data_IF_049686909394
#
_entry.id   IF_049686909394
#
_cell.length_a   1.000
_cell.length_b   1.000
_cell.length_c   1.000
_cell.angle_alpha   90.00
_cell.angle_beta   90.00
_cell.angle_gamma   90.00
#
_symmetry.space_group_name_H-M   'P 1'
#
loop_
_entity.id
_entity.type
_entity.pdbx_description
1 polymer ?
#
# COMPACT_ATOMS: atom_id res chain seq x y z
N UNK A 1 -33.39 26.25 -47.57
CA UNK A 1 -32.59 26.37 -45.68
C UNK A 1 -32.08 24.86 -45.17
N UNK A 2 -30.34 24.79 -45.29
CA UNK A 2 -29.90 23.88 -44.95
C UNK A 2 -29.24 23.85 -43.48
N UNK A 3 -29.90 23.46 -42.15
CA UNK A 3 -29.37 23.61 -41.32
C UNK A 3 -28.10 22.36 -41.00
N UNK A 4 -27.09 23.10 -40.43
CA UNK A 4 -25.68 22.72 -40.28
C UNK A 4 -26.10 22.72 -38.58
N UNK A 5 -26.42 21.03 -38.16
CA UNK A 5 -26.21 20.76 -36.79
C UNK A 5 -24.74 19.81 -36.63
N UNK A 6 -23.49 21.55 -35.79
CA UNK A 6 -22.27 21.18 -35.17
C UNK A 6 -22.65 20.04 -34.10
N UNK A 7 -22.25 19.04 -34.18
CA UNK A 7 -21.95 17.93 -33.31
C UNK A 7 -20.84 18.57 -32.08
N UNK A 8 -20.71 19.05 -31.28
CA UNK A 8 -19.74 19.06 -29.98
C UNK A 8 -19.39 18.02 -29.59
N UNK A 9 -18.53 17.53 -29.75
CA UNK A 9 -17.69 16.27 -29.09
C UNK A 9 -17.08 16.75 -27.92
N UNK A 10 -17.60 16.76 -26.58
CA UNK A 10 -16.74 17.08 -25.13
C UNK A 10 -16.16 15.98 -24.96
N UNK A 11 -14.84 15.81 -25.01
CA UNK A 11 -14.00 14.94 -24.74
C UNK A 11 -13.71 15.20 -23.27
N UNK A 12 -14.47 14.57 -22.31
CA UNK A 12 -14.38 14.13 -21.34
C UNK A 12 -12.92 13.76 -20.67
N UNK A 13 -11.95 14.21 -19.87
CA UNK A 13 -10.40 13.68 -19.61
C UNK A 13 -11.05 13.60 -18.00
N UNK A 14 -10.86 12.11 -18.06
CA UNK A 14 -11.05 11.33 -17.24
C UNK A 14 -9.62 11.43 -16.84
N UNK A 15 -9.69 12.47 -15.31
CA UNK A 15 -8.35 12.08 -14.86
C UNK A 15 -8.34 11.20 -13.80
N UNK A 16 -7.36 10.24 -13.96
CA UNK A 16 -7.13 8.98 -13.15
C UNK A 16 -6.73 9.55 -11.85
N UNK A 17 -7.00 9.46 -10.66
CA UNK A 17 -6.39 10.17 -9.89
C UNK A 17 -6.18 8.64 -9.41
N UNK A 18 -4.44 8.56 -9.23
CA UNK A 18 -3.79 7.66 -8.50
C UNK A 18 -3.45 8.08 -6.84
N UNK A 19 -4.59 7.77 -6.19
CA UNK A 19 -4.60 8.02 -5.03
C UNK A 19 -4.06 7.20 -3.89
N UNK A 20 -2.59 7.00 -3.98
CA UNK A 20 -1.98 6.46 -2.43
C UNK A 20 -3.05 6.87 -1.35
N UNK A 21 -4.04 5.75 -1.09
CA UNK A 21 -4.82 6.08 -0.16
C UNK A 21 -4.55 6.25 1.41
N UNK A 22 -5.12 7.62 1.57
CA UNK A 22 -4.96 7.18 3.32
C UNK A 22 -5.71 5.61 3.68
N UNK A 23 -5.68 4.96 4.36
CA UNK A 23 -6.49 3.87 5.33
C UNK A 23 -7.29 4.62 6.18
N UNK A 24 -8.30 5.25 6.24
CA UNK A 24 -8.83 5.56 7.02
C UNK A 24 -9.68 4.83 8.00
N UNK A 25 -9.07 4.26 9.03
CA UNK A 25 -9.88 3.33 10.42
C UNK A 25 -10.25 4.04 11.48
N UNK A 26 -11.60 3.76 12.37
CA UNK A 26 -11.67 4.51 13.31
C UNK A 26 -10.11 4.24 14.24
N UNK A 27 -9.91 5.16 15.11
CA UNK A 27 -9.00 4.59 16.18
C UNK A 27 -9.14 3.19 17.07
N UNK A 28 -8.33 2.84 17.14
CA UNK A 28 -8.27 1.15 18.32
C UNK A 28 -7.30 1.16 18.67
N UNK A 29 -6.44 2.08 20.03
CA UNK A 29 -5.73 1.78 20.84
C UNK A 29 -5.08 0.33 21.00
N UNK A 30 -5.83 -0.44 21.24
CA UNK A 30 -6.04 -1.97 21.77
C UNK A 30 -5.02 -2.75 20.43
N UNK A 31 -5.66 -2.74 18.71
CA UNK A 31 -5.07 -2.71 17.87
C UNK A 31 -3.64 -2.42 17.98
N UNK A 32 -3.86 -0.85 17.90
CA UNK A 32 -2.50 -0.29 17.71
C UNK A 32 -1.34 -0.98 18.77
N UNK A 33 -1.62 -1.59 20.01
CA UNK A 33 -1.01 -1.64 21.01
C UNK A 33 -0.52 -3.01 21.28
N UNK A 34 -1.71 -3.85 20.67
CA UNK A 34 -0.99 -5.71 20.40
C UNK A 34 -0.34 -5.75 19.21
N UNK A 35 -0.24 -4.96 17.90
CA UNK A 35 -0.19 -5.37 17.03
C UNK A 35 1.43 -4.77 16.94
N UNK A 36 1.27 -3.75 17.15
CA UNK A 36 2.38 -2.36 16.91
C UNK A 36 3.53 -2.71 18.00
N UNK A 37 3.56 -3.08 18.72
CA UNK A 37 4.50 -4.27 19.63
C UNK A 37 5.92 -4.49 19.30
N UNK A 38 5.62 -5.70 17.72
CA UNK A 38 7.09 -5.89 17.06
C UNK A 38 7.38 -5.32 15.82
N UNK A 39 6.27 -4.77 15.21
CA UNK A 39 6.07 -4.16 14.01
C UNK A 39 4.96 -3.31 13.76
N UNK A 40 4.21 -2.31 13.18
CA UNK A 40 3.65 -1.24 12.89
C UNK A 40 2.13 -2.39 12.19
N UNK A 41 1.52 -1.69 13.34
CA UNK A 41 0.03 -2.00 13.29
C UNK A 41 -0.86 -1.90 11.74
N UNK A 42 -0.59 -3.39 11.14
CA UNK A 42 -1.01 -3.27 9.75
C UNK A 42 -2.61 -2.68 9.47
N UNK A 43 -2.63 -1.65 8.56
CA UNK A 43 -4.29 -1.47 8.62
C UNK A 43 -4.76 -2.76 8.00
N UNK A 44 -6.00 -3.02 8.17
CA UNK A 44 -7.22 -3.82 8.38
C UNK A 44 -7.65 -4.13 6.56
N UNK A 45 -7.79 -3.14 5.48
CA UNK A 45 -7.66 -3.42 4.62
C UNK A 45 -6.62 -3.90 3.52
N UNK A 46 -5.67 -4.10 4.03
CA UNK A 46 -4.22 -4.72 3.31
C UNK A 46 -5.09 -6.47 3.43
N UNK A 47 -5.50 -7.06 4.36
CA UNK A 47 -6.06 -8.65 3.99
C UNK A 47 -7.61 -8.71 3.68
N UNK A 48 -8.09 -9.72 3.55
CA UNK A 48 -9.67 -10.21 3.67
C UNK A 48 -10.21 -10.68 5.35
N UNK A 49 -11.17 -10.36 5.32
CA UNK A 49 -11.90 -10.46 6.52
C UNK A 49 -11.66 -12.07 6.82
N UNK A 50 -11.77 -12.83 5.99
CA UNK A 50 -11.00 -14.56 5.87
C UNK A 50 -9.49 -15.04 6.70
N UNK A 51 -8.97 -14.15 5.72
CA UNK A 51 -7.88 -14.02 6.08
C UNK A 51 -6.91 -13.45 7.70
N UNK A 52 -8.05 -12.42 7.95
CA UNK A 52 -7.52 -12.14 9.51
C UNK A 52 -7.90 -12.88 10.52
N UNK A 53 -9.53 -13.54 10.30
CA UNK A 53 -9.55 -14.84 11.13
C UNK A 53 -8.82 -15.94 10.92
N UNK A 54 -8.20 -16.68 10.06
CA UNK A 54 -6.95 -17.37 9.89
C UNK A 54 -5.76 -16.94 10.71
N UNK A 55 -5.71 -15.71 10.65
CA UNK A 55 -4.28 -15.01 10.89
C UNK A 55 -4.37 -15.11 12.36
N UNK A 56 -5.55 -14.57 13.12
CA UNK A 56 -5.60 -14.47 14.69
C UNK A 56 -5.84 -15.67 15.14
N UNK A 57 -6.38 -16.80 14.39
CA UNK A 57 -6.62 -18.38 14.91
C UNK A 57 -5.08 -18.84 14.63
N UNK A 58 -4.47 -18.55 14.50
CA UNK A 58 -2.77 -19.05 14.33
C UNK A 58 -1.67 -18.14 14.65
N UNK A 59 -1.66 -17.04 15.93
CA UNK A 59 -1.05 -16.49 16.77
C UNK A 59 0.21 -16.60 17.43
N UNK A 60 0.00 -18.36 17.50
CA UNK A 60 1.25 -19.23 18.43
C UNK A 60 2.28 -19.30 17.18
N UNK A 61 2.37 -19.10 16.38
CA UNK A 61 2.95 -19.43 15.28
C UNK A 61 3.44 -18.60 14.02
N UNK A 62 2.70 -17.21 14.63
CA UNK A 62 3.03 -15.98 13.82
C UNK A 62 4.19 -15.72 13.05
N UNK A 63 4.54 -15.96 12.00
CA UNK A 63 5.34 -16.17 11.46
C UNK A 63 7.27 -16.50 12.03
N UNK A 64 7.37 -17.21 12.59
CA UNK A 64 8.24 -17.58 13.25
C UNK A 64 7.92 -17.31 14.76
N UNK A 65 7.38 -16.28 14.69
CA UNK A 65 7.03 -15.49 16.17
C UNK A 65 5.76 -16.47 16.83
N UNK A 66 5.86 -16.17 18.68
CA UNK A 66 4.54 -16.35 19.01
C UNK A 66 3.99 -15.04 19.63
N UNK A 67 2.96 -14.76 18.96
CA UNK A 67 2.21 -13.82 19.28
C UNK A 67 0.40 -13.79 19.88
N UNK A 68 0.60 -15.02 20.90
CA UNK A 68 -0.49 -14.82 21.21
C UNK A 68 -1.12 -13.64 22.08
N UNK A 69 -2.66 -13.43 22.38
CA UNK A 69 -3.36 -12.45 22.97
C UNK A 69 -3.73 -13.36 23.88
N UNK A 70 -4.66 -12.62 25.20
CA UNK A 70 -5.41 -13.08 25.48
C UNK A 70 -7.13 -13.09 25.33
N UNK A 71 -7.40 -14.37 25.45
CA UNK A 71 -8.39 -14.40 24.46
C UNK A 71 -9.74 -13.39 23.94
N UNK A 72 -9.87 -12.32 25.15
CA UNK A 72 -10.87 -11.30 25.26
C UNK A 72 -10.30 -10.26 24.13
N UNK A 73 -8.77 -9.81 24.11
CA UNK A 73 -8.61 -9.09 23.32
C UNK A 73 -7.98 -9.55 21.74
N UNK A 74 -7.88 -10.90 21.48
CA UNK A 74 -7.83 -11.04 20.35
C UNK A 74 -9.06 -11.52 19.35
N UNK A 75 -10.52 -11.87 20.82
CA UNK A 75 -11.69 -11.43 19.59
C UNK A 75 -12.11 -9.88 19.47
N UNK A 76 -11.82 -8.93 20.16
CA UNK A 76 -12.06 -7.43 20.06
C UNK A 76 -11.40 -7.14 19.15
N UNK A 77 -9.84 -7.42 18.74
CA UNK A 77 -9.14 -7.17 17.37
C UNK A 77 -9.31 -7.24 16.42
N UNK A 78 -10.09 -9.25 16.09
CA UNK A 78 -10.37 -10.01 14.77
C UNK A 78 -12.14 -9.16 14.98
N UNK A 79 -13.12 -8.85 15.50
CA UNK A 79 -13.88 -7.85 15.08
C UNK A 79 -13.65 -6.52 14.92
N UNK A 80 -12.58 -5.80 14.96
CA UNK A 80 -12.35 -4.85 14.25
C UNK A 80 -11.73 -4.72 13.32
N UNK A 81 -10.93 -5.79 13.01
CA UNK A 81 -9.58 -6.26 11.68
C UNK A 81 -10.86 -6.76 10.76
N UNK A 82 -12.14 -7.98 10.89
CA UNK A 82 -12.63 -8.18 9.62
C UNK A 82 -13.90 -6.88 9.63
N UNK A 83 -14.17 -6.31 10.59
CA UNK A 83 -15.05 -5.01 9.71
C UNK A 83 -14.51 -4.19 9.05
N UNK A 84 -13.29 -4.09 9.19
CA UNK A 84 -12.31 -3.15 8.25
C UNK A 84 -11.38 -3.58 7.32
N UNK A 85 -11.50 -4.59 6.77
CA UNK A 85 -11.02 -5.66 6.14
C UNK A 85 -11.13 -5.53 4.80
N UNK A 86 -10.42 -5.50 3.96
CA UNK A 86 -10.13 -5.40 2.68
C UNK A 86 -11.08 -6.45 1.57
N UNK A 87 -11.59 -5.75 0.84
CA UNK A 87 -12.61 -6.51 -0.28
C UNK A 87 -11.85 -7.70 -0.92
N UNK A 88 -12.05 -8.76 -1.39
CA UNK A 88 -11.75 -9.81 -1.84
C UNK A 88 -10.88 -9.97 -3.26
N UNK A 89 -10.47 -11.16 -3.38
CA UNK A 89 -9.22 -10.90 -4.59
C UNK A 89 -7.88 -10.38 -4.43
N UNK A 90 -7.75 -9.10 -4.74
CA UNK A 90 -6.19 -8.66 -4.73
C UNK A 90 -5.23 -8.74 -3.31
N UNK A 91 -6.91 -8.57 -2.37
CA UNK A 91 -6.16 -8.57 -0.94
C UNK A 91 -5.77 -10.17 -0.15
N UNK A 92 -6.32 -10.56 -0.93
CA UNK A 92 -6.50 -12.51 -0.08
C UNK A 92 -4.88 -12.97 -0.12
N UNK A 93 -4.42 -13.59 0.81
CA UNK A 93 -2.75 -13.92 0.93
C UNK A 93 -3.31 -15.51 1.42
N UNK A 94 -3.16 -16.56 0.65
CA UNK A 94 -3.10 -17.50 1.23
C UNK A 94 -1.73 -17.94 2.11
N UNK A 95 -0.53 -17.20 2.22
CA UNK A 95 0.20 -17.37 3.10
C UNK A 95 0.24 -16.61 4.60
N UNK A 96 -1.14 -15.71 4.37
CA UNK A 96 -1.69 -14.41 5.13
C UNK A 96 -0.45 -13.45 5.35
N UNK A 97 0.24 -13.67 4.74
CA UNK A 97 1.78 -12.53 4.39
C UNK A 97 1.08 -11.35 3.29
N UNK A 98 0.66 -9.87 4.19
CA UNK A 98 0.57 -8.82 2.97
C UNK A 98 1.12 -8.92 2.26
N UNK A 99 2.54 -9.03 2.11
CA UNK A 99 3.78 -8.85 0.99
C UNK A 99 3.59 -10.25 0.02
N UNK A 100 2.98 -10.86 -0.18
CA UNK A 100 2.42 -12.10 -1.29
C UNK A 100 1.13 -11.72 -1.55
N UNK A 101 0.31 -10.78 -1.51
CA UNK A 101 -0.95 -10.68 -1.71
C UNK A 101 -0.36 -9.63 -3.53
N UNK A 102 -1.44 -10.40 -4.45
CA UNK A 102 -1.35 -9.36 -5.41
C UNK A 102 -1.30 -7.97 -5.80
N UNK A 103 -2.17 -7.87 -5.21
CA UNK A 103 -2.16 -6.10 -4.80
C UNK A 103 -1.03 -5.90 -4.37
N UNK A 104 -0.27 -6.00 -3.22
CA UNK A 104 1.30 -5.61 -2.79
C UNK A 104 2.05 -5.81 -3.92
N UNK A 105 2.34 -6.48 -4.69
CA UNK A 105 3.07 -7.14 -5.81
C UNK A 105 3.07 -6.11 -7.10
N UNK A 106 1.67 -5.56 -7.16
CA UNK A 106 1.58 -4.60 -8.34
C UNK A 106 2.25 -3.27 -8.08
N UNK A 107 1.76 -2.48 -6.17
CA UNK A 107 2.44 -1.60 -5.72
C UNK A 107 3.65 -1.29 -5.88
N UNK A 108 4.50 -2.87 -5.71
CA UNK A 108 5.43 -2.65 -5.43
C UNK A 108 6.18 -3.17 -6.47
N UNK A 109 5.88 -3.21 -7.71
CA UNK A 109 6.42 -3.65 -9.05
C UNK A 109 7.60 -3.08 -9.14
N UNK A 110 7.98 -1.65 -9.40
CA UNK A 110 8.81 -0.97 -9.20
C UNK A 110 10.47 -0.87 -8.69
N UNK A 111 10.42 -1.61 -7.59
CA UNK A 111 11.15 -1.96 -6.27
C UNK A 111 11.99 -2.57 -6.55
N UNK A 112 13.66 -2.64 -7.04
CA UNK A 112 14.24 -3.38 -7.10
C UNK A 112 15.44 -4.15 -6.22
N UNK A 113 15.12 -5.88 -6.65
CA UNK A 113 15.88 -6.79 -5.90
C UNK A 113 16.55 -6.22 -4.97
N UNK A 114 17.71 -5.45 -5.31
CA UNK A 114 18.98 -4.65 -4.49
C UNK A 114 17.94 -3.68 -3.17
N UNK A 115 17.10 -3.19 -3.83
CA UNK A 115 16.10 -2.31 -2.47
C UNK A 115 16.20 -3.38 -1.74
N UNK A 116 14.91 -4.19 -2.32
CA UNK A 116 14.72 -5.42 -1.02
C UNK A 116 15.36 -5.89 -0.15
N UNK A 117 16.95 -5.91 -0.74
CA UNK A 117 18.22 -6.65 -0.12
C UNK A 117 18.82 -5.41 0.89
N UNK A 118 18.52 -3.94 1.12
CA UNK A 118 19.42 -3.18 1.37
C UNK A 118 18.63 -3.72 3.12
N UNK A 119 20.12 -3.20 4.10
CA UNK A 119 20.25 -3.32 5.49
C UNK A 119 18.63 -2.94 5.88
N UNK A 120 18.94 -1.76 5.29
CA UNK A 120 18.23 -0.28 6.02
C UNK A 120 16.66 -1.09 5.84
N UNK A 121 16.03 -1.75 4.75
CA UNK A 121 15.18 -2.09 4.31
C UNK A 121 14.29 -3.37 5.14
N UNK A 122 15.57 -4.36 5.62
CA UNK A 122 15.64 -5.86 6.57
C UNK A 122 14.34 -6.37 5.66
N UNK A 123 13.29 -6.20 5.89
CA UNK A 123 12.47 -7.36 5.15
C UNK A 123 10.98 -6.36 4.75
N UNK A 124 10.23 -7.35 3.25
CA UNK A 124 9.12 -6.55 2.62
C UNK A 124 8.37 -6.10 3.41
N UNK A 125 8.11 -6.78 4.73
CA UNK A 125 7.42 -6.30 5.79
C UNK A 125 7.43 -5.70 6.79
N UNK A 126 8.67 -4.73 6.55
CA UNK A 126 9.57 -3.55 7.22
C UNK A 126 8.84 -2.29 6.10
N UNK A 127 7.39 -1.85 6.08
CA UNK A 127 6.65 -0.86 5.61
C UNK A 127 7.66 0.53 5.77
N UNK A 128 7.76 0.90 7.28
CA UNK A 128 8.17 2.10 7.92
C UNK A 128 9.71 2.38 7.19
N UNK A 129 10.12 1.27 7.06
CA UNK A 129 11.50 1.69 5.99
C UNK A 129 11.38 2.86 5.11
N UNK A 130 10.17 2.29 4.29
CA UNK A 130 10.21 3.38 3.48
C UNK A 130 8.96 4.34 3.54
N UNK A 131 7.84 4.03 3.91
CA UNK A 131 6.42 4.23 4.14
C UNK A 131 7.16 5.20 6.30
N UNK A 132 7.48 6.14 5.12
CA UNK A 132 7.90 6.84 6.85
C UNK A 132 6.25 7.61 7.72
N UNK A 133 5.49 7.82 7.45
CA UNK A 133 4.39 8.24 7.92
C UNK A 133 2.97 7.36 8.00
N UNK A 134 3.59 6.03 7.63
CA UNK A 134 2.56 4.35 8.03
C UNK A 134 1.76 4.76 9.27
N UNK A 135 2.21 4.95 10.38
CA UNK A 135 2.19 5.08 11.71
C UNK A 135 1.35 5.73 12.26
N UNK A 136 1.33 7.11 11.17
CA UNK A 136 -0.31 8.00 11.23
C UNK A 136 -1.28 7.66 10.37
N UNK A 137 -1.11 6.81 9.76
CA UNK A 137 -1.75 6.35 8.61
C UNK A 137 -1.41 6.76 7.25
N UNK A 138 -1.13 7.56 7.29
CA UNK A 138 -0.19 8.12 5.55
C UNK A 138 0.27 7.24 4.83
N UNK A 139 0.31 6.69 3.84
CA UNK A 139 0.47 5.96 2.99
C UNK A 139 0.61 6.51 1.35
N UNK A 140 0.75 8.06 1.73
CA UNK A 140 0.53 8.95 0.32
C UNK A 140 2.05 8.67 0.16
N UNK A 141 2.50 8.67 -1.46
CA UNK A 141 3.57 8.31 -2.37
C UNK A 141 4.51 9.83 -2.01
N UNK A 142 4.31 10.90 -0.99
CA UNK A 142 4.69 11.77 -1.39
C UNK A 142 5.33 11.61 0.32
N UNK A 143 4.97 10.56 0.96
CA UNK A 143 6.12 10.11 2.37
C UNK A 143 6.72 9.00 2.12
N UNK A 144 6.80 8.54 0.97
CA UNK A 144 8.10 7.64 0.56
C UNK A 144 9.59 8.25 0.38
N UNK A 145 10.08 7.47 1.46
CA UNK A 145 11.99 7.25 1.14
C UNK A 145 12.14 6.54 1.20
N UNK A 146 12.53 6.27 -0.09
CA UNK A 146 13.33 4.61 -0.82
C UNK A 146 15.00 4.59 -0.18
N UNK A 147 15.10 3.49 0.81
CA UNK A 147 16.31 3.44 1.13
C UNK A 147 17.65 3.59 0.25
N UNK A 148 18.95 4.03 0.01
CA UNK A 148 19.66 3.85 -1.00
C UNK A 148 19.18 4.32 -2.05
N UNK A 149 17.81 4.91 -2.49
CA UNK A 149 17.62 5.46 -3.78
C UNK A 149 17.45 6.98 -3.73
N UNK A 150 18.16 7.33 -4.53
CA UNK A 150 17.98 9.10 -4.72
C UNK A 150 16.77 9.19 -5.02
N UNK A 151 16.11 10.70 -4.62
CA UNK A 151 14.71 11.01 -4.44
C UNK A 151 13.82 10.47 -5.82
N UNK A 152 12.73 9.99 -5.49
CA UNK A 152 12.36 9.34 -7.12
C UNK A 152 12.23 10.11 -8.37
N UNK A 153 13.40 9.83 -9.26
CA UNK A 153 13.41 10.85 -10.20
C UNK A 153 11.75 10.66 -11.36
N UNK A 154 11.04 11.48 -10.62
CA UNK A 154 9.39 11.25 -11.44
C UNK A 154 10.37 11.87 -13.20
N UNK A 155 10.53 10.47 -13.43
CA UNK A 155 10.98 10.81 -15.18
C UNK A 155 10.09 11.80 -16.18
N UNK A 156 9.80 12.73 -15.76
CA UNK A 156 9.45 13.37 -17.20
C UNK A 156 10.48 13.54 -17.99
N UNK A 157 10.16 12.45 -19.04
CA UNK A 157 10.48 12.56 -20.21
C UNK A 157 10.39 14.14 -21.34
N UNK A 158 12.18 14.92 -20.77
CA UNK A 158 11.92 15.87 -21.48
C UNK A 158 12.17 15.57 -22.80
N UNK A 159 11.26 16.29 -23.94
CA UNK A 159 10.72 16.48 -25.28
C UNK A 159 12.27 17.38 -25.73
N UNK A 160 13.31 17.15 -25.66
CA UNK A 160 14.22 17.81 -26.47
C UNK A 160 13.80 18.46 -27.87
N UNK A 161 12.78 19.39 -28.39
CA UNK A 161 13.17 19.38 -29.72
C UNK A 161 14.43 19.79 -30.17
N UNK A 162 14.99 18.87 -30.75
CA UNK A 162 16.33 19.55 -31.84
C UNK A 162 15.48 20.96 -32.56
N UNK A 163 16.05 22.18 -32.33
CA UNK A 163 15.64 23.14 -33.60
C UNK A 163 16.91 23.10 -34.31
N UNK A 164 16.97 21.96 -35.08
CA UNK A 164 18.10 22.40 -36.56
C UNK A 164 18.23 23.91 -37.04
N UNK A 165 18.76 24.58 -36.98
CA UNK A 165 19.24 25.90 -37.76
C UNK A 165 20.42 25.39 -38.24
N UNK A 166 19.93 25.25 -39.99
CA UNK A 166 20.66 25.49 -40.73
C UNK A 166 20.80 27.40 -41.21
N UNK A 167 21.93 27.55 -41.07
CA UNK A 167 22.02 29.03 -41.68
C UNK A 167 23.38 28.75 -42.65
N UNK A 168 23.00 29.28 -43.89
CA UNK A 168 23.64 29.65 -45.03
C UNK A 168 24.56 30.91 -44.73
#
# INVERSE_FOLDING_TARGET
MKWLTTLVFILGSTMAYADGGKYSVPDNPKWKTECGSCHIAYPPQLLTAGDWQRLMGGLDKHFDANAVLDPKDNKEILDFLQRYAGNGGRNSAPSLRISDTSWFTREHREISSNTWSDPAVKSRSNCTACHVNAERGDWSERGIRVPGGGRGEGRGERHERGGNRDDD
#
